data_IF_922280589802
#
_entry.id   IF_922280589802
#
_cell.length_a   1.000
_cell.length_b   1.000
_cell.length_c   1.000
_cell.angle_alpha   90.00
_cell.angle_beta   90.00
_cell.angle_gamma   90.00
#
_symmetry.space_group_name_H-M   'P 1'
#
loop_
_entity.id
_entity.type
_entity.pdbx_description
1 polymer ?
#
# COMPACT_ATOMS: atom_id res chain seq x y z
N UNK A 1 32.82 9.28 9.87
CA UNK A 1 32.57 7.45 10.33
C UNK A 1 31.39 6.59 9.34
N UNK A 2 32.18 6.07 8.04
CA UNK A 2 31.37 5.63 7.20
C UNK A 2 30.55 4.42 8.00
N UNK A 3 29.23 4.49 8.15
CA UNK A 3 28.37 2.96 8.76
C UNK A 3 28.73 1.52 7.83
N UNK A 4 29.15 1.01 7.95
CA UNK A 4 29.42 -0.34 6.84
C UNK A 4 28.17 -1.10 7.30
N UNK A 5 27.31 -0.31 5.18
CA UNK A 5 25.94 -1.39 4.97
C UNK A 5 26.40 -2.77 5.29
N UNK A 6 26.21 -3.61 6.47
CA UNK A 6 25.80 -5.01 6.75
C UNK A 6 24.57 -5.40 5.74
N UNK A 7 25.64 -6.00 4.62
CA UNK A 7 24.37 -6.63 3.60
C UNK A 7 23.57 -8.30 4.62
N UNK A 8 22.11 -7.97 4.65
CA UNK A 8 21.12 -8.60 5.62
C UNK A 8 21.27 -10.01 4.55
N UNK A 9 21.89 -11.06 4.91
CA UNK A 9 22.21 -12.71 4.50
C UNK A 9 20.65 -13.27 5.07
N UNK A 10 19.77 -13.67 3.84
CA UNK A 10 18.98 -14.37 3.65
C UNK A 10 18.97 -15.59 3.81
N UNK A 11 18.39 -16.23 4.73
CA UNK A 11 18.65 -17.83 4.82
C UNK A 11 18.03 -18.65 3.83
N UNK A 12 19.16 -19.25 2.85
CA UNK A 12 19.24 -19.88 1.62
C UNK A 12 17.81 -21.38 2.29
N UNK A 13 16.57 -21.33 2.85
CA UNK A 13 15.92 -22.21 2.99
C UNK A 13 14.27 -21.86 2.40
N UNK A 14 13.47 -22.91 2.12
CA UNK A 14 12.38 -22.55 1.91
C UNK A 14 11.63 -22.30 2.37
N UNK A 15 11.35 -20.63 2.82
CA UNK A 15 10.05 -20.24 3.31
C UNK A 15 9.46 -20.97 4.00
N UNK A 16 9.21 -20.71 5.55
CA UNK A 16 8.33 -21.71 6.10
C UNK A 16 6.41 -21.24 5.87
N UNK A 17 6.11 -22.40 5.20
CA UNK A 17 4.61 -22.02 4.97
C UNK A 17 3.91 -22.38 6.30
N UNK A 18 3.13 -21.18 6.12
CA UNK A 18 2.23 -21.54 7.91
C UNK A 18 1.27 -21.41 7.42
N UNK A 19 0.20 -21.08 6.42
CA UNK A 19 -1.23 -21.74 5.86
C UNK A 19 -0.92 -22.17 4.54
N UNK A 20 -1.84 -23.03 4.68
CA UNK A 20 -2.24 -24.03 3.63
C UNK A 20 -2.43 -23.45 2.30
N UNK A 21 -2.66 -22.38 1.96
CA UNK A 21 -2.26 -21.70 0.51
C UNK A 21 -0.90 -20.49 0.75
N UNK A 22 -0.35 -20.52 -0.43
CA UNK A 22 0.93 -19.63 -0.16
C UNK A 22 1.13 -18.18 -0.30
N UNK A 23 -0.51 -18.10 -0.90
CA UNK A 23 -0.88 -16.56 -1.39
C UNK A 23 -0.91 -16.18 0.15
N UNK A 24 -1.67 -16.57 0.86
CA UNK A 24 -1.63 -16.22 2.67
C UNK A 24 -0.55 -15.70 3.81
N UNK A 25 0.14 -16.34 2.87
CA UNK A 25 1.98 -16.27 3.92
C UNK A 25 2.38 -15.09 3.20
N UNK A 26 2.61 -14.82 2.13
CA UNK A 26 2.81 -14.00 1.46
C UNK A 26 2.14 -12.55 1.75
N UNK A 27 0.69 -12.82 1.69
CA UNK A 27 0.46 -11.35 1.87
C UNK A 27 0.32 -11.28 3.47
N UNK A 28 0.28 -11.67 4.30
CA UNK A 28 0.78 -11.57 5.76
C UNK A 28 2.46 -10.75 6.25
N UNK A 29 3.09 -11.46 5.04
CA UNK A 29 4.43 -10.90 4.87
C UNK A 29 4.13 -9.61 4.48
N UNK A 30 3.52 -9.45 3.48
CA UNK A 30 3.45 -7.62 3.48
C UNK A 30 2.69 -6.81 4.32
N UNK A 31 2.12 -7.38 5.00
CA UNK A 31 1.34 -6.38 5.85
C UNK A 31 2.54 -6.19 7.54
N UNK A 32 3.10 -7.73 7.51
CA UNK A 32 4.15 -7.52 8.76
C UNK A 32 4.84 -6.58 8.27
N UNK A 33 5.62 -6.25 6.90
CA UNK A 33 6.11 -5.04 6.45
C UNK A 33 5.87 -3.56 6.59
N UNK A 34 4.79 -3.70 5.65
CA UNK A 34 3.76 -2.41 6.10
C UNK A 34 3.89 -2.08 7.44
N UNK A 35 3.24 -2.58 8.27
CA UNK A 35 3.00 -2.87 9.74
C UNK A 35 4.55 -1.97 10.43
N UNK A 36 6.04 -2.35 10.14
CA UNK A 36 7.28 -2.27 10.78
C UNK A 36 7.51 -0.84 10.02
N UNK A 37 7.01 -0.50 8.58
CA UNK A 37 7.38 0.95 7.85
C UNK A 37 6.30 1.57 8.60
N UNK A 38 5.44 1.22 9.09
CA UNK A 38 4.25 2.52 9.61
C UNK A 38 4.78 3.30 11.16
N UNK A 39 5.69 1.91 11.81
CA UNK A 39 6.19 2.14 12.85
C UNK A 39 7.13 3.31 13.09
N UNK A 40 8.36 2.97 12.13
CA UNK A 40 9.10 3.56 12.03
C UNK A 40 8.76 5.29 11.38
N UNK A 41 7.83 5.41 10.53
CA UNK A 41 7.11 6.66 10.39
C UNK A 41 6.34 7.21 11.72
N UNK A 42 6.30 6.43 12.42
CA UNK A 42 5.33 7.19 13.89
C UNK A 42 6.78 7.55 14.78
N UNK A 43 7.58 6.91 15.11
CA UNK A 43 8.70 6.99 15.43
C UNK A 43 9.73 8.30 14.99
N UNK A 44 9.65 8.63 13.76
CA UNK A 44 10.27 9.86 13.27
C UNK A 44 9.77 11.06 13.06
N UNK A 45 7.77 10.61 13.68
CA UNK A 45 6.52 11.77 14.07
C UNK A 45 7.51 12.55 15.39
N UNK A 46 7.70 11.46 16.52
CA UNK A 46 7.64 11.71 17.31
C UNK A 46 8.95 12.21 18.06
N UNK A 47 10.29 11.94 17.29
CA UNK A 47 11.38 12.56 17.20
C UNK A 47 11.31 14.10 16.51
N UNK A 48 10.55 14.19 15.52
CA UNK A 48 10.08 15.70 14.97
C UNK A 48 9.93 16.52 16.11
N UNK A 49 8.48 15.91 16.87
CA UNK A 49 7.92 16.65 18.38
C UNK A 49 9.04 16.48 19.26
N UNK A 50 9.80 15.92 19.52
CA UNK A 50 11.03 16.12 20.67
C UNK A 50 11.96 17.44 20.06
N UNK A 51 12.33 17.12 19.07
CA UNK A 51 13.09 18.05 19.12
C UNK A 51 12.68 19.63 18.44
N UNK A 52 11.39 19.26 18.48
CA UNK A 52 10.70 21.12 18.28
C UNK A 52 10.82 21.56 19.58
N UNK A 53 10.39 20.50 20.61
CA UNK A 53 9.96 20.80 21.80
C UNK A 53 11.82 21.35 22.32
N UNK A 54 12.56 20.45 22.15
CA UNK A 54 13.83 21.07 22.42
C UNK A 54 14.37 22.99 22.34
N UNK A 55 13.85 23.25 20.66
CA UNK A 55 13.68 23.78 20.36
C UNK A 55 12.71 25.15 20.84
N UNK A 56 11.87 24.90 21.70
CA UNK A 56 10.50 25.12 22.71
C UNK A 56 9.86 25.94 21.76
N UNK A 57 9.49 24.93 20.35
CA UNK A 57 8.28 24.94 20.06
C UNK A 57 7.34 23.97 20.50
N UNK A 58 6.05 24.55 20.56
CA UNK A 58 5.10 23.93 21.15
C UNK A 58 4.16 22.67 20.38
N UNK A 59 4.67 21.73 19.83
CA UNK A 59 4.01 21.16 18.81
C UNK A 59 3.12 20.06 19.09
N UNK A 60 3.07 19.59 20.34
CA UNK A 60 2.14 18.67 20.31
C UNK A 60 0.64 18.97 20.62
N UNK A 61 0.10 19.41 21.17
CA UNK A 61 -1.07 20.08 21.92
C UNK A 61 -1.35 21.08 20.36
N UNK A 62 -0.22 21.51 19.80
CA UNK A 62 -1.16 22.34 18.51
C UNK A 62 -1.63 21.22 17.41
N UNK A 63 -0.38 20.12 17.03
CA UNK A 63 -1.09 19.30 16.13
C UNK A 63 -2.21 18.41 16.58
N UNK A 64 -2.68 17.95 17.82
CA UNK A 64 -3.77 17.53 18.31
C UNK A 64 -5.18 18.71 18.68
N UNK A 65 -4.98 19.84 18.80
CA UNK A 65 -5.93 20.75 18.32
C UNK A 65 -6.26 21.40 16.86
N UNK A 66 -5.44 21.05 16.08
CA UNK A 66 -4.98 21.46 14.52
C UNK A 66 -6.30 21.06 13.48
N UNK A 67 -7.04 22.20 13.20
CA UNK A 67 -8.38 21.96 12.64
C UNK A 67 -7.68 22.23 10.99
N UNK A 68 -7.46 21.39 10.16
CA UNK A 68 -7.36 21.65 8.88
C UNK A 68 -8.67 22.68 7.98
N UNK A 69 -8.20 23.77 7.22
CA UNK A 69 -9.10 24.35 6.15
C UNK A 69 -9.51 24.03 4.93
N UNK A 70 -10.14 24.05 4.54
CA UNK A 70 -10.73 23.74 3.31
C UNK A 70 -9.42 23.38 2.17
N UNK A 71 -8.88 23.93 2.02
CA UNK A 71 -7.46 23.96 1.14
C UNK A 71 -6.72 22.75 1.34
N UNK A 72 -6.54 22.78 2.46
CA UNK A 72 -5.41 21.57 3.45
C UNK A 72 -6.18 20.31 2.88
N UNK A 73 -7.52 19.98 3.21
CA UNK A 73 -8.80 18.85 2.97
C UNK A 73 -8.54 18.59 1.66
N UNK A 74 -8.33 18.95 0.67
CA UNK A 74 -8.42 19.10 -0.63
C UNK A 74 -7.33 18.33 -1.03
N UNK A 75 -6.24 18.82 -0.59
CA UNK A 75 -4.67 18.68 -0.69
C UNK A 75 -4.58 17.38 -0.34
N UNK A 76 -5.04 17.06 1.03
CA UNK A 76 -4.83 15.64 1.67
C UNK A 76 -5.52 14.32 0.88
N UNK A 77 -7.21 15.24 0.59
CA UNK A 77 -8.19 13.97 -0.03
C UNK A 77 -7.00 13.83 -1.44
N UNK A 78 -6.49 14.60 -2.24
CA UNK A 78 -5.63 14.68 -4.03
C UNK A 78 -4.82 13.02 -3.70
N UNK A 79 -3.96 13.54 -2.40
CA UNK A 79 -2.81 12.47 -2.07
C UNK A 79 -3.20 11.40 -1.54
N UNK A 80 -4.64 10.89 -0.71
CA UNK A 80 -4.96 10.02 -0.27
C UNK A 80 -5.56 9.26 -1.77
N UNK A 81 -6.32 9.81 -2.70
CA UNK A 81 -6.54 9.76 -4.21
C UNK A 81 -5.35 8.98 -5.03
N UNK A 82 -4.67 9.79 -4.82
CA UNK A 82 -3.28 9.07 -5.72
C UNK A 82 -2.94 8.10 -5.33
N UNK A 83 -2.52 8.29 -3.62
CA UNK A 83 -1.80 7.01 -3.13
C UNK A 83 -2.89 5.25 -3.02
N UNK A 84 -4.22 5.46 -3.38
CA UNK A 84 -5.09 4.54 -3.31
C UNK A 84 -5.30 4.32 -4.94
N UNK A 85 -4.90 4.75 -6.00
CA UNK A 85 -4.25 4.83 -7.38
C UNK A 85 -3.41 3.75 -7.77
N UNK A 86 -2.61 3.93 -7.21
CA UNK A 86 -1.27 3.79 -7.57
C UNK A 86 -1.22 1.44 -6.24
N UNK A 87 -1.93 1.89 -5.28
CA UNK A 87 -2.32 0.76 -4.34
C UNK A 87 -3.13 -0.28 -5.18
N UNK A 88 -4.14 0.68 -6.11
CA UNK A 88 -5.04 -0.37 -6.56
C UNK A 88 -5.02 -0.74 -7.84
N UNK A 89 -3.90 -0.33 -8.43
CA UNK A 89 -3.32 -0.46 -10.12
C UNK A 89 -3.37 -1.86 -10.51
N UNK A 90 -2.53 -2.69 -9.87
CA UNK A 90 -2.71 -4.17 -10.33
C UNK A 90 -4.10 -4.70 -10.49
N UNK A 91 -4.81 -4.34 -9.29
CA UNK A 91 -6.06 -5.54 -9.31
C UNK A 91 -6.80 -5.03 -10.07
N UNK A 92 -6.88 -3.46 -10.94
CA UNK A 92 -7.80 -3.02 -11.15
C UNK A 92 -7.53 -3.42 -12.63
N UNK A 93 -6.17 -3.46 -13.11
CA UNK A 93 -5.55 -4.13 -14.23
C UNK A 93 -6.38 -5.47 -14.33
N UNK A 94 -6.01 -6.55 -13.33
CA UNK A 94 -6.42 -7.85 -13.33
C UNK A 94 -8.04 -8.03 -13.82
N UNK A 95 -8.80 -7.07 -12.92
CA UNK A 95 -9.89 -7.21 -13.15
C UNK A 95 -10.71 -6.78 -14.85
N UNK A 96 -9.58 -5.45 -15.69
CA UNK A 96 -10.43 -5.20 -16.59
C UNK A 96 -9.55 -6.34 -17.48
N UNK A 97 -8.52 -7.05 -17.29
CA UNK A 97 -7.88 -8.07 -18.43
C UNK A 97 -8.95 -9.12 -18.11
N UNK A 98 -9.64 -9.32 -17.22
CA UNK A 98 -10.78 -10.25 -16.82
C UNK A 98 -11.99 -10.05 -17.71
N UNK A 99 -12.11 -8.58 -17.52
CA UNK A 99 -13.08 -8.43 -18.22
C UNK A 99 -13.81 -8.61 -19.45
N UNK A 100 -12.40 -8.58 -20.15
CA UNK A 100 -11.90 -8.21 -21.63
C UNK A 100 -12.09 -9.92 -22.28
N UNK A 101 -11.46 -10.61 -21.82
CA UNK A 101 -11.41 -12.04 -21.94
C UNK A 101 -12.91 -12.89 -21.50
N UNK A 102 -13.92 -12.13 -20.85
CA UNK A 102 -15.16 -12.56 -20.48
C UNK A 102 -16.09 -11.84 -22.10
N UNK A 103 -15.84 -11.22 -22.64
CA UNK A 103 -16.04 -10.70 -23.62
C UNK A 103 -15.81 -11.46 -24.55
N UNK A 104 -14.64 -11.88 -24.71
CA UNK A 104 -13.98 -12.69 -25.94
C UNK A 104 -14.52 -14.40 -26.20
N UNK A 105 -14.93 -14.61 -25.08
CA UNK A 105 -15.61 -15.92 -24.76
C UNK A 105 -16.81 -15.71 -25.50
N UNK A 106 -17.91 -14.81 -24.62
CA UNK A 106 -19.22 -14.79 -25.28
C UNK A 106 -19.26 -13.86 -26.56
N UNK A 107 -18.54 -13.08 -26.89
CA UNK A 107 -18.52 -12.39 -28.43
C UNK A 107 -18.76 -14.52 -29.92
N UNK A 108 -17.54 -15.17 -29.34
CA UNK A 108 -17.37 -16.24 -29.97
C UNK A 108 -19.19 -17.11 -30.07
N UNK A 109 -19.42 -17.12 -28.64
CA UNK A 109 -20.67 -17.97 -28.39
C UNK A 109 -21.90 -17.17 -29.07
N UNK A 110 -21.67 -15.86 -28.80
CA UNK A 110 -23.00 -15.05 -29.79
C UNK A 110 -22.98 -15.44 -31.40
N UNK A 111 -21.65 -15.55 -31.88
CA UNK A 111 -21.82 -15.77 -32.99
C UNK A 111 -21.64 -17.03 -34.29
N UNK A 112 -21.52 -18.23 -32.57
CA UNK A 112 -22.26 -19.50 -32.80
C UNK A 112 -23.64 -19.80 -33.26
N UNK A 113 -24.46 -18.69 -31.87
CA UNK A 113 -25.66 -18.95 -31.78
C UNK A 113 -26.11 -17.94 -32.83
N UNK A 114 -25.56 -17.00 -33.62
CA UNK A 114 -26.18 -16.79 -35.06
C UNK A 114 -25.80 -17.59 -35.98
N UNK A 115 -24.76 -18.45 -36.16
CA UNK A 115 -24.63 -19.09 -37.58
C UNK A 115 -25.70 -20.76 -37.67
N UNK A 116 -26.13 -20.59 -35.83
CA UNK A 116 -27.09 -22.15 -35.77
C UNK A 116 -28.68 -22.22 -36.39
N UNK A 117 -28.74 -20.75 -36.18
CA UNK A 117 -30.13 -20.08 -36.70
C UNK A 117 -30.10 -19.62 -38.25
#
# INVERSE_FOLDING_TARGET
>A
MSAQVKVRRDARGKRPQIYGDPVNDTLMSMVMVLASELNVTRDRLDTIERIAAEKKLILGEEIDAYQPDQEVLVDREQRRQDFMDRLFYLLRKDITELSEQDSGERYSETLEDIAKN
#
